data_IF_736778031387
#
_entry.id   IF_736778031387
#
_cell.length_a   1.000
_cell.length_b   1.000
_cell.length_c   1.000
_cell.angle_alpha   90.00
_cell.angle_beta   90.00
_cell.angle_gamma   90.00
#
_symmetry.space_group_name_H-M   'P 1'
#
loop_
_entity.id
_entity.type
_entity.pdbx_description
1 polymer ?
#
# COMPACT_ATOMS: atom_id res chain seq x y z
N UNK A 1 -22.62 6.10 5.89
CA UNK A 1 -21.54 6.92 4.80
C UNK A 1 -19.97 6.47 4.80
N UNK A 2 -19.92 4.89 4.05
CA UNK A 2 -19.06 4.09 3.95
C UNK A 2 -17.92 4.16 3.62
N UNK A 3 -16.98 5.00 3.79
CA UNK A 3 -15.57 4.72 3.64
C UNK A 3 -14.95 3.63 4.24
N UNK A 4 -14.88 2.68 3.12
CA UNK A 4 -14.16 1.43 3.77
C UNK A 4 -12.57 1.78 2.99
N UNK A 5 -11.52 3.10 4.04
CA UNK A 5 -10.09 2.98 3.98
C UNK A 5 -9.67 1.84 3.85
N UNK A 6 -9.27 1.27 2.73
CA UNK A 6 -8.56 -0.14 2.74
C UNK A 6 -6.96 0.83 2.82
N UNK A 7 -6.86 0.34 4.29
CA UNK A 7 -5.82 1.25 5.22
C UNK A 7 -4.59 -0.33 4.62
N UNK A 8 -4.20 0.05 3.50
CA UNK A 8 -3.24 -1.06 3.05
C UNK A 8 -1.73 -1.43 4.02
N UNK A 9 -2.16 -1.51 5.48
CA UNK A 9 -1.05 -2.31 6.51
C UNK A 9 -0.95 -3.68 5.88
N UNK A 10 -0.53 -3.79 5.18
CA UNK A 10 0.30 -4.66 4.46
C UNK A 10 1.90 -4.72 5.75
N UNK A 11 2.10 -5.76 6.46
CA UNK A 11 3.33 -6.06 6.66
C UNK A 11 4.24 -6.46 6.07
N UNK A 12 4.78 -5.23 5.24
CA UNK A 12 5.56 -5.78 4.15
C UNK A 12 6.81 -6.41 5.14
N UNK A 13 7.22 -7.16 5.35
CA UNK A 13 8.84 -8.08 5.81
C UNK A 13 9.86 -7.48 5.58
N UNK A 14 10.26 -6.41 5.27
CA UNK A 14 10.84 -5.24 4.84
C UNK A 14 10.29 -4.01 4.60
N UNK A 15 10.99 -3.18 4.99
CA UNK A 15 11.22 -1.87 5.07
C UNK A 15 11.87 -1.06 6.32
N UNK A 16 13.14 -1.66 5.53
CA UNK A 16 14.19 -0.62 6.28
C UNK A 16 15.48 -1.06 5.18
N UNK A 17 16.19 -0.41 4.73
CA UNK A 17 17.35 -0.66 3.97
C UNK A 17 18.37 -1.90 4.47
N UNK A 18 19.59 -2.22 3.73
CA UNK A 18 20.17 -3.47 4.62
C UNK A 18 21.49 -3.05 5.83
N UNK A 19 21.28 -1.62 6.45
CA UNK A 19 21.79 -1.11 7.81
C UNK A 19 20.37 -0.93 8.40
N UNK A 20 19.26 -1.76 8.18
CA UNK A 20 18.39 -1.44 9.38
C UNK A 20 17.70 0.18 10.04
N UNK A 21 18.15 1.09 9.17
CA UNK A 21 17.89 2.56 9.38
C UNK A 21 17.12 3.44 8.78
N UNK A 22 17.22 3.11 7.49
CA UNK A 22 16.47 3.83 6.27
C UNK A 22 14.99 3.19 5.79
N UNK A 23 13.96 3.86 5.96
CA UNK A 23 12.54 3.64 5.46
C UNK A 23 13.36 2.78 3.85
N UNK A 24 12.97 1.89 3.76
CA UNK A 24 13.00 1.67 1.91
C UNK A 24 12.32 0.44 1.48
N UNK A 25 11.37 1.27 0.25
CA UNK A 25 10.79 -0.56 -0.15
C UNK A 25 11.30 -1.92 -0.28
N UNK A 26 11.38 -2.77 0.00
CA UNK A 26 12.23 -3.47 -0.17
C UNK A 26 11.17 -5.10 -0.65
N UNK A 27 10.09 -4.60 -1.06
CA UNK A 27 9.28 -5.89 -1.31
C UNK A 27 9.99 -6.65 -2.74
N UNK A 28 10.01 -7.19 -2.68
CA UNK A 28 10.27 -8.80 -3.57
C UNK A 28 9.27 -8.62 -5.11
N UNK A 29 9.03 -8.73 -6.04
CA UNK A 29 8.33 -8.79 -6.79
C UNK A 29 6.91 -9.56 -7.28
N UNK A 30 7.38 -10.42 -6.39
CA UNK A 30 6.56 -11.72 -6.10
C UNK A 30 5.18 -11.35 -5.10
N UNK A 31 5.95 -10.59 -3.84
CA UNK A 31 5.38 -9.75 -3.04
C UNK A 31 4.86 -8.40 -3.54
N UNK A 32 4.67 -7.35 -4.51
CA UNK A 32 4.19 -6.67 -5.06
C UNK A 32 3.16 -7.37 -6.13
N UNK A 33 3.30 -8.25 -6.95
CA UNK A 33 2.16 -8.95 -7.53
C UNK A 33 1.27 -9.66 -7.41
N UNK A 34 1.72 -10.19 -5.57
CA UNK A 34 0.61 -10.83 -4.70
C UNK A 34 -0.55 -10.01 -4.12
N UNK A 35 0.45 -8.86 -3.78
CA UNK A 35 -0.41 -7.36 -3.33
C UNK A 35 -1.26 -6.89 -4.14
N UNK A 36 -0.85 -6.92 -5.53
CA UNK A 36 -2.19 -6.12 -6.31
C UNK A 36 -2.92 -6.83 -6.79
N UNK A 37 -2.72 -8.55 -7.18
CA UNK A 37 -4.07 -9.14 -6.96
C UNK A 37 -5.45 -9.38 -5.74
N UNK A 38 -4.52 -9.21 -4.41
CA UNK A 38 -5.34 -8.44 -3.70
C UNK A 38 -5.94 -7.54 -3.39
N UNK A 39 -5.34 -6.37 -3.76
CA UNK A 39 -5.97 -4.79 -4.05
C UNK A 39 -6.95 -5.65 -5.07
N UNK A 40 -6.58 -5.74 -6.21
CA UNK A 40 -7.68 -5.96 -7.33
C UNK A 40 -9.04 -6.66 -6.90
N UNK A 41 -8.82 -7.50 -6.07
CA UNK A 41 -10.07 -8.36 -5.57
C UNK A 41 -10.86 -7.73 -4.54
N UNK A 42 -10.02 -7.01 -3.59
CA UNK A 42 -10.73 -5.98 -3.02
C UNK A 42 -12.05 -4.84 -3.73
N UNK A 43 -11.02 -4.35 -4.46
CA UNK A 43 -11.52 -3.42 -5.49
C UNK A 43 -12.58 -3.48 -6.03
N UNK A 44 -12.77 -5.14 -6.65
CA UNK A 44 -13.87 -6.04 -7.59
C UNK A 44 -14.92 -5.71 -6.01
N UNK A 45 -14.85 -6.19 -5.04
CA UNK A 45 -16.00 -6.10 -3.99
C UNK A 45 -16.10 -4.63 -3.38
N UNK A 46 -15.65 -3.54 -3.50
CA UNK A 46 -15.74 -2.04 -3.33
C UNK A 46 -15.37 -1.57 -4.57
N UNK A 47 -15.72 -0.90 -5.24
CA UNK A 47 -15.17 -0.03 -6.30
C UNK A 47 -15.25 0.94 -6.37
N UNK A 48 -15.40 1.52 -5.05
CA UNK A 48 -15.60 3.01 -4.72
C UNK A 48 -14.31 2.81 -3.39
N UNK A 49 -14.01 2.34 -2.95
CA UNK A 49 -12.93 2.50 -2.47
C UNK A 49 -11.71 2.67 -2.50
N UNK A 50 -10.91 4.03 -1.43
CA UNK A 50 -10.11 5.08 -2.19
C UNK A 50 -9.16 3.50 -2.11
N UNK A 51 -7.93 3.86 -2.64
CA UNK A 51 -6.45 2.73 -2.53
C UNK A 51 -5.20 3.93 -1.92
N UNK A 52 -5.05 3.97 -0.49
CA UNK A 52 -4.10 4.51 0.28
C UNK A 52 -3.21 4.43 1.11
N UNK A 53 -1.83 4.76 1.08
CA UNK A 53 -0.81 4.44 2.27
C UNK A 53 -1.17 5.11 3.37
N UNK A 54 -0.55 4.39 4.50
CA UNK A 54 -0.78 4.93 5.52
C UNK A 54 -0.03 6.04 5.89
N UNK A 55 1.31 6.76 5.57
CA UNK A 55 1.61 7.48 4.75
C UNK A 55 0.56 8.72 4.80
N UNK A 56 -0.49 8.74 3.37
CA UNK A 56 -1.23 9.47 3.20
C UNK A 56 -2.31 9.83 3.87
N UNK A 57 -2.57 9.09 5.02
CA UNK A 57 -3.13 9.24 6.40
C UNK A 57 -2.50 9.46 8.00
N UNK A 58 -1.47 9.80 8.16
CA UNK A 58 -0.76 10.16 8.82
C UNK A 58 0.83 9.94 8.25
N UNK A 59 1.27 11.64 8.04
CA UNK A 59 1.99 11.82 7.45
C UNK A 59 3.58 11.96 7.95
N UNK A 60 3.11 11.39 9.19
CA UNK A 60 4.22 11.27 10.82
C UNK A 60 4.86 9.98 10.06
N UNK A 61 4.41 8.66 9.49
CA UNK A 61 4.19 7.48 9.29
C UNK A 61 5.12 7.73 8.06
N UNK A 62 6.80 6.34 8.07
CA UNK A 62 6.95 6.41 7.11
C UNK A 62 6.85 5.35 5.86
N UNK A 63 5.74 4.55 6.12
CA UNK A 63 4.80 2.84 5.91
C UNK A 63 3.93 3.83 5.05
N UNK A 64 3.99 3.18 4.00
CA UNK A 64 4.49 1.93 3.56
C UNK A 64 5.83 1.96 2.86
N UNK A 65 6.73 3.12 3.75
CA UNK A 65 8.12 3.22 2.46
C UNK A 65 7.90 3.44 0.68
N UNK A 66 6.88 3.34 0.05
CA UNK A 66 6.31 3.69 -1.31
C UNK A 66 5.56 4.36 -1.62
N UNK A 67 4.95 5.23 -2.46
CA UNK A 67 3.78 6.03 -2.75
C UNK A 67 2.89 5.62 -3.41
N UNK A 68 1.70 4.81 -2.58
CA UNK A 68 0.52 3.70 -2.92
C UNK A 68 0.00 4.46 -4.23
N UNK A 69 -0.41 5.57 -3.88
CA UNK A 69 -1.29 6.43 -4.72
C UNK A 69 -1.00 6.11 -6.29
N UNK A 70 0.39 6.69 -6.16
CA UNK A 70 0.90 6.38 -7.75
C UNK A 70 1.01 4.87 -8.00
N UNK A 71 1.28 4.14 -7.33
CA UNK A 71 1.29 2.63 -7.31
C UNK A 71 -0.02 1.91 -8.24
N UNK A 72 -0.99 2.65 -7.79
CA UNK A 72 -1.91 1.65 -8.20
C UNK A 72 -3.44 2.76 -8.77
N UNK A 73 -2.44 3.58 -9.10
CA UNK A 73 -3.69 4.79 -9.95
C UNK A 73 -4.60 4.42 -11.15
N UNK A 74 -3.96 3.14 -11.65
CA UNK A 74 -5.22 2.92 -12.66
C UNK A 74 -5.93 2.03 -11.82
N UNK A 75 -6.40 1.75 -10.60
CA UNK A 75 -7.32 1.07 -9.80
C UNK A 75 -7.89 2.07 -8.61
N UNK A 76 -7.98 3.47 -8.65
CA UNK A 76 -8.10 4.60 -8.18
C UNK A 76 -9.58 4.79 -8.83
N UNK A 77 -10.65 5.37 -7.92
CA UNK A 77 -12.00 5.28 -8.81
C UNK A 77 -12.50 6.51 -9.37
#
# INVERSE_FOLDING_TARGET
>A
MSIILADLAFICLGGLDDGGTTPKDTRTEAQKATLRKLIEQLHQRYPKALIVGHHDLNPQKACPCFHVTAEYIDLQP
#
